data_IF_975208619571
#
_entry.id   IF_975208619571
#
_cell.length_a   1.000
_cell.length_b   1.000
_cell.length_c   1.000
_cell.angle_alpha   90.00
_cell.angle_beta   90.00
_cell.angle_gamma   90.00
#
_symmetry.space_group_name_H-M   'P 1'
#
loop_
_entity.id
_entity.type
_entity.pdbx_description
1 polymer ?
#
# COMPACT_ATOMS: atom_id res chain seq x y z
N UNK A 1 -18.35 28.78 7.45
CA UNK A 1 -17.44 29.14 6.79
C UNK A 1 -16.19 27.88 6.78
N UNK A 2 -16.11 27.00 7.89
CA UNK A 2 -15.25 26.10 7.88
C UNK A 2 -15.70 24.61 7.24
N UNK A 3 -17.07 24.82 7.25
CA UNK A 3 -17.50 23.18 6.49
C UNK A 3 -17.43 23.28 4.81
N UNK A 4 -17.31 24.42 3.78
CA UNK A 4 -16.75 23.95 2.86
C UNK A 4 -15.23 24.00 2.33
N UNK A 5 -14.33 24.76 3.26
CA UNK A 5 -12.91 24.00 2.95
C UNK A 5 -12.70 22.69 3.80
N UNK A 6 -13.23 22.03 4.65
CA UNK A 6 -13.03 20.49 4.97
C UNK A 6 -13.59 19.73 4.41
N UNK A 7 -14.99 19.89 3.28
CA UNK A 7 -14.89 19.32 1.86
C UNK A 7 -14.04 19.27 0.84
N UNK A 8 -13.64 20.28 0.32
CA UNK A 8 -12.54 20.58 -0.43
C UNK A 8 -11.42 19.96 -0.14
N UNK A 9 -10.53 19.82 1.31
CA UNK A 9 -9.64 18.93 1.71
C UNK A 9 -9.59 17.43 1.81
N UNK A 10 -11.03 16.96 1.96
CA UNK A 10 -11.27 15.98 1.88
C UNK A 10 -11.52 14.84 0.23
N UNK A 11 -11.98 15.61 -0.08
CA UNK A 11 -12.04 15.87 -2.34
C UNK A 11 -10.34 15.81 -2.60
N UNK A 12 -9.84 16.73 -2.01
CA UNK A 12 -8.48 16.84 -2.91
C UNK A 12 -7.68 15.47 -1.92
N UNK A 13 -7.45 14.64 -1.14
CA UNK A 13 -7.38 13.73 -0.54
C UNK A 13 -7.49 12.34 -0.96
N UNK A 14 -8.56 12.36 -1.58
CA UNK A 14 -9.17 11.12 -2.21
C UNK A 14 -8.20 11.32 -3.79
N UNK A 15 -8.21 12.30 -4.03
CA UNK A 15 -7.68 12.76 -6.00
C UNK A 15 -6.04 12.30 -5.32
N UNK A 16 -5.26 12.85 -4.73
CA UNK A 16 -3.93 12.70 -4.49
C UNK A 16 -3.71 11.29 -4.04
N UNK A 17 -4.47 10.33 -3.14
CA UNK A 17 -3.79 9.30 -3.50
C UNK A 17 -4.11 8.46 -4.62
N UNK A 18 -5.18 8.67 -5.22
CA UNK A 18 -5.44 8.27 -6.36
C UNK A 18 -4.22 8.49 -7.72
N UNK A 19 -3.64 10.14 -7.53
CA UNK A 19 -2.80 10.44 -8.32
C UNK A 19 -1.71 10.42 -8.11
N UNK A 20 -1.01 10.01 -6.68
CA UNK A 20 0.21 8.72 -6.36
C UNK A 20 0.24 7.67 -7.15
N UNK A 21 -0.45 6.91 -7.31
CA UNK A 21 -0.70 5.64 -8.03
C UNK A 21 -0.38 5.85 -9.89
N UNK A 22 -1.13 6.84 -10.37
CA UNK A 22 -1.19 7.45 -11.16
C UNK A 22 0.02 7.84 -12.07
N UNK A 23 0.80 8.82 -11.11
CA UNK A 23 2.31 9.55 -11.86
C UNK A 23 3.03 8.39 -12.12
N UNK A 24 3.36 7.13 -11.18
CA UNK A 24 4.43 6.50 -11.53
C UNK A 24 3.83 5.37 -12.24
N UNK A 25 2.94 5.22 -12.79
CA UNK A 25 2.31 4.81 -14.27
C UNK A 25 2.45 5.49 -15.66
N UNK A 26 2.48 6.43 -15.61
CA UNK A 26 2.58 7.54 -16.65
C UNK A 26 3.93 8.04 -17.71
N UNK A 27 5.36 7.30 -17.38
CA UNK A 27 5.39 7.70 -18.92
C UNK A 27 5.66 7.33 -19.64
N UNK A 28 6.05 8.48 -21.14
CA UNK A 28 5.16 8.21 -22.42
C UNK A 28 6.25 7.20 -23.45
N UNK A 29 5.48 5.92 -23.22
CA UNK A 29 6.23 5.23 -24.07
C UNK A 29 6.49 4.99 -25.35
N UNK A 30 7.50 5.32 -26.25
CA UNK A 30 7.58 5.23 -27.75
C UNK A 30 6.62 3.94 -28.09
N UNK A 31 6.06 3.72 -28.87
CA UNK A 31 5.43 3.05 -29.57
C UNK A 31 6.27 2.02 -30.42
N UNK A 32 6.48 0.70 -30.32
CA UNK A 32 6.85 -0.31 -31.30
C UNK A 32 5.94 -0.85 -32.23
N UNK A 33 6.27 0.07 -33.39
CA UNK A 33 5.24 -0.55 -34.59
C UNK A 33 5.87 -2.45 -35.05
N UNK A 34 4.81 -3.08 -34.15
CA UNK A 34 4.76 -4.03 -34.15
C UNK A 34 2.97 -4.11 -34.85
N UNK A 35 2.68 -5.51 -36.05
CA UNK A 35 0.97 -5.79 -36.29
C UNK A 35 1.01 -6.38 -34.99
N UNK A 36 -0.01 -6.54 -34.22
CA UNK A 36 -0.67 -6.97 -33.17
C UNK A 36 -1.82 -7.79 -33.77
N UNK A 37 -1.80 -8.82 -34.38
CA UNK A 37 -2.84 -9.80 -34.50
C UNK A 37 -3.76 -10.39 -32.68
N UNK A 38 -3.54 -9.60 -32.44
CA UNK A 38 -4.40 -10.20 -31.02
C UNK A 38 -5.89 -9.77 -31.13
N UNK A 39 -6.63 -10.26 -30.54
CA UNK A 39 -7.93 -10.42 -29.86
C UNK A 39 -7.98 -8.24 -29.66
N UNK A 40 -9.33 -7.65 -30.16
CA UNK A 40 -9.49 -6.19 -30.36
C UNK A 40 -10.13 -6.38 -28.98
N UNK A 41 -9.20 -5.52 -27.88
CA UNK A 41 -9.73 -4.99 -27.10
C UNK A 41 -10.71 -3.96 -27.74
N UNK A 42 -12.36 -3.61 -27.91
CA UNK A 42 -13.05 -2.96 -27.64
C UNK A 42 -13.11 -1.84 -27.50
N UNK A 43 -12.76 -2.05 -25.65
CA UNK A 43 -12.25 -1.12 -24.36
C UNK A 43 -10.60 -0.98 -24.17
N UNK A 44 -9.63 -0.58 -25.05
CA UNK A 44 -8.34 -0.64 -24.46
C UNK A 44 -7.79 0.48 -23.42
N UNK A 45 -8.88 1.41 -23.71
CA UNK A 45 -8.44 2.69 -22.90
C UNK A 45 -8.77 2.17 -21.26
N UNK A 46 -9.35 1.53 -21.04
CA UNK A 46 -9.41 0.99 -19.59
C UNK A 46 -8.55 0.16 -19.02
N UNK A 47 -7.77 -0.52 -19.90
CA UNK A 47 -7.12 -1.59 -19.43
C UNK A 47 -5.30 -1.62 -18.94
N UNK A 48 -4.67 -1.97 -18.08
CA UNK A 48 -3.42 -1.90 -18.14
C UNK A 48 -2.60 -2.59 -18.96
N UNK A 49 -2.04 -1.76 -19.78
CA UNK A 49 -0.98 -2.28 -20.71
C UNK A 49 -0.30 -3.57 -20.73
N UNK A 50 0.10 -4.23 -19.41
CA UNK A 50 0.63 -5.24 -19.12
C UNK A 50 -0.05 -6.49 -20.04
N UNK A 51 -1.41 -6.63 -18.99
CA UNK A 51 -3.08 -6.94 -19.22
C UNK A 51 -2.70 -7.09 -21.16
N UNK A 52 -2.70 -6.13 -21.23
CA UNK A 52 -2.95 -6.11 -22.91
C UNK A 52 -1.71 -6.51 -23.95
N UNK A 53 -1.24 -6.95 -23.20
CA UNK A 53 0.48 -7.95 -23.62
C UNK A 53 0.24 -9.53 -23.41
N UNK A 54 -0.46 -9.35 -21.56
CA UNK A 54 -0.88 -11.02 -21.65
C UNK A 54 -2.26 -11.57 -22.52
N UNK A 55 -2.58 -10.72 -23.06
CA UNK A 55 -3.69 -11.08 -23.64
C UNK A 55 -3.29 -11.50 -25.22
N UNK A 56 -2.48 -11.04 -25.52
CA UNK A 56 -1.99 -11.48 -27.11
C UNK A 56 -0.78 -12.35 -26.47
N UNK A 57 -0.58 -13.16 -25.24
CA UNK A 57 0.38 -14.04 -25.47
C UNK A 57 0.38 -14.54 -23.78
N UNK A 58 -0.27 -15.36 -23.20
CA UNK A 58 -0.69 -15.21 -21.93
C UNK A 58 0.56 -15.77 -21.37
N UNK A 59 1.51 -16.42 -21.99
CA UNK A 59 2.95 -17.45 -21.32
C UNK A 59 3.79 -16.65 -21.12
N UNK A 60 3.84 -14.92 -21.37
CA UNK A 60 4.14 -13.65 -21.19
C UNK A 60 3.91 -13.33 -19.32
N UNK A 61 3.01 -13.80 -18.83
CA UNK A 61 2.38 -13.44 -17.17
C UNK A 61 3.72 -13.37 -16.19
N UNK A 62 4.22 -14.06 -16.39
CA UNK A 62 5.43 -14.39 -15.28
C UNK A 62 6.71 -13.31 -15.49
N UNK A 63 6.96 -13.42 -17.21
CA UNK A 63 7.90 -12.34 -17.85
C UNK A 63 7.46 -10.89 -17.10
N UNK A 64 6.13 -10.63 -17.36
CA UNK A 64 5.54 -9.48 -16.80
C UNK A 64 5.42 -8.46 -15.38
N UNK A 65 6.19 -9.75 -14.97
CA UNK A 65 6.11 -9.82 -13.19
C UNK A 65 4.25 -9.65 -12.52
N UNK A 66 3.83 -10.89 -13.25
CA UNK A 66 2.26 -10.24 -12.51
C UNK A 66 2.49 -11.30 -11.70
N UNK A 67 1.57 -11.55 -10.54
CA UNK A 67 1.40 -12.19 -9.21
C UNK A 67 0.96 -13.66 -9.74
N UNK A 68 1.74 -14.70 -8.86
CA UNK A 68 1.27 -15.94 -9.31
C UNK A 68 0.43 -16.43 -9.39
N UNK A 69 -0.77 -16.87 -10.63
CA UNK A 69 -1.82 -17.24 -9.75
C UNK A 69 -2.05 -18.68 -9.41
N UNK A 70 -2.55 -19.35 -9.15
CA UNK A 70 -2.86 -20.90 -8.75
C UNK A 70 -3.98 -20.87 -10.15
N UNK A 71 -3.57 -22.40 -10.24
CA UNK A 71 -4.20 -23.44 -11.31
C UNK A 71 -4.85 -22.20 -12.77
N UNK A 72 -3.53 -21.29 -13.12
CA UNK A 72 -3.40 -20.68 -14.41
C UNK A 72 -4.37 -19.41 -14.24
N UNK A 73 -4.95 -19.44 -13.52
CA UNK A 73 -5.96 -18.11 -13.03
C UNK A 73 -4.74 -16.24 -13.11
N UNK A 74 -5.19 -15.73 -13.43
CA UNK A 74 -4.41 -14.16 -12.73
C UNK A 74 -5.08 -13.14 -12.19
N UNK A 75 -4.47 -12.60 -11.17
CA UNK A 75 -4.82 -12.02 -9.70
C UNK A 75 -4.65 -10.38 -11.11
N UNK A 76 -6.30 -9.90 -10.60
CA UNK A 76 -6.14 -8.79 -11.34
C UNK A 76 -7.44 -8.00 -10.34
N UNK A 77 -7.41 -6.49 -10.63
CA UNK A 77 -7.73 -5.42 -9.64
C UNK A 77 -8.74 -4.39 -11.12
N UNK A 78 -10.14 -4.16 -10.60
CA UNK A 78 -10.86 -3.67 -11.42
C UNK A 78 -11.28 -2.68 -10.20
N UNK A 79 -11.69 -1.82 -10.65
CA UNK A 79 -11.69 -0.44 -10.43
C UNK A 79 -13.10 0.10 -10.65
N UNK A 80 -14.48 0.42 -10.60
CA UNK A 80 -15.84 0.59 -10.69
C UNK A 80 -16.25 2.08 -10.43
N UNK A 81 -17.77 2.76 -10.95
CA UNK A 81 -17.94 3.73 -10.62
C UNK A 81 -18.34 4.15 -9.22
N UNK A 82 -19.16 2.74 -8.80
CA UNK A 82 -19.68 2.09 -7.90
C UNK A 82 -19.80 0.84 -7.60
N UNK A 83 -19.01 0.38 -6.52
CA UNK A 83 -18.86 -1.58 -6.22
C UNK A 83 -20.27 -1.66 -5.74
N UNK A 84 -20.65 -2.67 -6.19
CA UNK A 84 -22.06 -3.57 -5.65
C UNK A 84 -21.82 -5.07 -5.58
N UNK A 85 -22.74 -5.91 -5.36
CA UNK A 85 -22.46 -7.16 -5.15
C UNK A 85 -22.99 -7.59 -6.41
N UNK A 86 -23.95 -7.38 -7.69
CA UNK A 86 -23.30 -7.29 -8.68
C UNK A 86 -22.12 -7.58 -9.14
N UNK A 87 -21.23 -7.45 -8.84
CA UNK A 87 -19.98 -7.20 -10.03
C UNK A 87 -19.22 -8.62 -9.37
N UNK A 88 -19.41 -8.74 -7.89
CA UNK A 88 -19.14 -10.47 -7.44
C UNK A 88 -19.54 -11.08 -8.30
N UNK A 89 -20.85 -11.29 -8.57
CA UNK A 89 -21.84 -12.22 -8.92
C UNK A 89 -20.83 -12.49 -10.74
N UNK A 90 -21.14 -11.08 -11.05
CA UNK A 90 -20.34 -11.23 -12.67
C UNK A 90 -19.35 -11.70 -13.12
N UNK A 91 -17.60 -11.27 -11.82
CA UNK A 91 -16.46 -12.13 -12.18
C UNK A 91 -17.06 -14.02 -11.70
N UNK A 92 -17.99 -14.04 -10.73
CA UNK A 92 -18.06 -15.55 -10.31
C UNK A 92 -18.79 -16.30 -11.67
N UNK A 93 -19.31 -15.63 -12.36
CA UNK A 93 -20.05 -15.88 -13.60
C UNK A 93 -19.29 -16.66 -14.47
N UNK A 94 -18.27 -15.73 -14.76
CA UNK A 94 -16.86 -16.00 -15.66
C UNK A 94 -16.00 -16.64 -14.76
N UNK A 95 -16.52 -17.45 -13.91
CA UNK A 95 -15.45 -18.72 -13.29
C UNK A 95 -14.23 -17.55 -12.57
N UNK A 96 -14.67 -16.73 -12.33
CA UNK A 96 -13.90 -16.17 -11.18
C UNK A 96 -14.29 -16.17 -9.50
N UNK A 97 -12.84 -15.87 -9.28
CA UNK A 97 -12.77 -15.71 -7.24
C UNK A 97 -12.69 -14.71 -6.80
N UNK A 98 -13.26 -13.88 -5.97
CA UNK A 98 -12.99 -12.81 -5.37
C UNK A 98 -12.47 -12.92 -4.46
N UNK A 99 -11.83 -11.78 -4.41
CA UNK A 99 -10.20 -12.24 -3.27
C UNK A 99 -10.59 -10.99 -2.30
N UNK A 100 -10.51 -9.66 -2.41
CA UNK A 100 -10.74 -8.45 -2.10
C UNK A 100 -12.22 -7.59 -2.39
N UNK A 101 -12.81 -6.75 -1.67
CA UNK A 101 -13.75 -5.28 -1.88
C UNK A 101 -13.07 -4.38 -1.30
N UNK A 102 -12.74 -3.87 -1.97
CA UNK A 102 -12.46 -2.36 -1.35
C UNK A 102 -13.30 -1.09 -1.31
N UNK A 103 -14.42 -0.83 -0.86
CA UNK A 103 -15.71 -0.04 -0.31
C UNK A 103 -14.81 1.17 -0.83
N UNK A 104 -13.87 1.31 0.03
CA UNK A 104 -13.79 3.20 -0.10
C UNK A 104 -13.26 3.77 -1.41
N UNK A 105 -12.17 2.51 -2.71
CA UNK A 105 -11.70 2.90 -4.12
C UNK A 105 -12.81 2.89 -4.72
N UNK A 106 -14.29 2.04 -4.30
CA UNK A 106 -14.83 0.90 -5.39
C UNK A 106 -14.36 0.40 -6.28
N UNK A 107 -13.20 -0.73 -6.07
CA UNK A 107 -12.87 -1.90 -6.70
C UNK A 107 -12.81 -3.04 -5.54
N UNK A 108 -12.56 -4.20 -6.72
CA UNK A 108 -12.66 -5.33 -6.77
C UNK A 108 -11.11 -6.03 -6.77
N UNK A 109 -10.60 -7.22 -5.96
CA UNK A 109 -9.56 -8.01 -6.28
C UNK A 109 -10.30 -9.31 -6.48
N UNK A 110 -9.70 -9.85 -7.52
CA UNK A 110 -10.18 -11.14 -7.89
C UNK A 110 -9.02 -12.25 -8.93
N UNK A 111 -9.53 -13.54 -8.13
CA UNK A 111 -8.89 -14.41 -9.46
C UNK A 111 -9.50 -14.81 -10.51
N UNK A 112 -9.43 -14.92 -12.07
CA UNK A 112 -9.75 -15.61 -13.03
C UNK A 112 -8.83 -16.41 -14.38
N UNK A 113 -9.94 -16.59 -14.83
CA UNK A 113 -8.74 -17.90 -16.03
C UNK A 113 -8.25 -16.86 -16.70
N UNK A 114 -7.43 -17.12 -17.24
CA UNK A 114 -6.49 -15.64 -18.59
C UNK A 114 -7.29 -15.91 -19.42
N UNK A 115 -7.78 -16.74 -19.91
CA UNK A 115 -9.16 -16.65 -21.05
C UNK A 115 -9.99 -16.02 -21.17
N UNK A 116 -10.26 -15.48 -19.76
CA UNK A 116 -11.71 -14.97 -19.43
C UNK A 116 -11.18 -13.45 -18.98
N UNK A 117 -10.00 -13.16 -18.95
CA UNK A 117 -9.96 -11.85 -18.78
C UNK A 117 -10.28 -10.53 -19.60
N UNK A 118 -10.71 -11.02 -21.28
CA UNK A 118 -10.73 -10.16 -22.08
C UNK A 118 -12.82 -9.36 -21.71
N UNK A 119 -13.32 -10.57 -21.24
CA UNK A 119 -14.75 -10.54 -20.96
C UNK A 119 -15.25 -9.36 -19.83
N UNK A 120 -14.40 -9.30 -19.14
CA UNK A 120 -13.93 -8.05 -17.65
C UNK A 120 -13.85 -6.63 -18.20
N UNK A 121 -13.86 -6.63 -19.53
CA UNK A 121 -14.04 -5.11 -19.93
C UNK A 121 -15.45 -5.00 -20.55
N UNK A 122 -16.47 -5.86 -19.90
CA UNK A 122 -18.13 -5.74 -19.85
C UNK A 122 -18.81 -5.62 -18.23
N UNK A 123 -17.44 -5.60 -17.76
CA UNK A 123 -17.83 -5.25 -16.01
C UNK A 123 -18.96 -3.98 -15.76
N UNK A 124 -20.21 -3.73 -15.49
CA UNK A 124 -20.43 -2.68 -15.53
C UNK A 124 -19.68 -1.93 -14.90
N UNK A 125 -20.15 -0.23 -15.13
CA UNK A 125 -19.17 0.61 -14.56
C UNK A 125 -17.79 0.98 -14.45
N UNK A 126 -17.26 -0.17 -14.84
CA UNK A 126 -15.55 -0.50 -14.91
C UNK A 126 -14.88 1.37 -15.86
N UNK A 127 -14.16 1.57 -14.76
CA UNK A 127 -13.33 2.90 -14.60
C UNK A 127 -11.81 2.44 -15.49
N UNK A 128 -11.34 1.15 -14.32
CA UNK A 128 -9.87 0.82 -15.06
C UNK A 128 -9.74 -0.67 -14.38
N UNK A 129 -8.99 -1.78 -15.06
CA UNK A 129 -8.86 -3.16 -14.97
C UNK A 129 -7.18 -3.13 -14.69
N UNK A 130 -6.31 -3.55 -13.94
CA UNK A 130 -5.09 -3.84 -13.72
C UNK A 130 -4.84 -5.12 -13.30
N UNK A 131 -3.54 -5.76 -13.51
CA UNK A 131 -2.87 -6.91 -13.11
C UNK A 131 -2.62 -6.47 -11.81
N UNK A 132 -2.94 -7.05 -10.76
CA UNK A 132 -2.52 -7.50 -9.27
C UNK A 132 -0.67 -7.36 -9.51
N UNK A 133 0.06 -7.10 -8.95
CA UNK A 133 1.61 -7.28 -9.39
C UNK A 133 2.39 -7.09 -7.95
N UNK A 134 3.29 -7.50 -8.04
CA UNK A 134 4.05 -7.89 -6.46
C UNK A 134 4.96 -6.39 -6.61
N UNK A 135 4.99 -6.29 -5.53
CA UNK A 135 6.05 -5.08 -4.57
C UNK A 135 7.33 -4.96 -3.89
N UNK A 136 7.90 -4.35 -3.83
CA UNK A 136 9.32 -4.98 -3.12
C UNK A 136 9.58 -3.15 -2.12
N UNK A 137 10.69 -4.34 -0.92
CA UNK A 137 10.92 -2.17 -0.78
C UNK A 137 12.00 -1.67 -1.64
N UNK A 138 12.08 -0.22 -1.51
CA UNK A 138 12.63 0.05 -2.52
C UNK A 138 13.41 1.57 -1.60
N UNK A 139 13.80 1.04 -0.17
CA UNK A 139 14.59 2.40 0.42
C UNK A 139 16.40 2.52 0.18
N UNK A 140 16.58 4.05 0.14
CA UNK A 140 18.08 4.25 -0.22
C UNK A 140 18.37 5.97 0.18
N UNK A 141 18.94 5.74 0.94
CA UNK A 141 19.98 7.10 1.92
C UNK A 141 19.43 8.45 1.92
N UNK A 142 18.37 8.89 2.53
CA UNK A 142 17.80 10.47 2.34
C UNK A 142 18.05 11.48 3.92
N UNK A 143 18.34 11.11 4.87
CA UNK A 143 18.63 11.66 6.13
C UNK A 143 19.19 13.12 6.13
N UNK A 144 20.39 12.67 5.52
CA UNK A 144 21.22 13.89 5.75
C UNK A 144 20.57 15.23 4.85
N UNK A 145 20.05 14.98 4.18
CA UNK A 145 19.93 15.93 2.80
C UNK A 145 18.84 16.77 3.34
N UNK A 146 17.63 16.54 4.14
CA UNK A 146 16.54 17.18 4.32
C UNK A 146 16.29 18.39 5.72
N UNK A 147 18.05 18.51 5.97
CA UNK A 147 18.21 19.68 7.31
C UNK A 147 16.52 19.54 8.64
N UNK A 148 16.96 18.19 9.08
CA UNK A 148 16.16 17.93 10.04
C UNK A 148 16.35 18.70 11.70
N UNK A 149 17.69 18.96 11.63
CA UNK A 149 18.51 19.20 12.72
C UNK A 149 18.04 20.84 12.98
N UNK A 150 18.34 21.66 11.42
CA UNK A 150 16.88 23.06 11.47
C UNK A 150 15.52 23.04 12.50
N UNK A 151 14.84 22.08 12.01
CA UNK A 151 13.81 21.61 12.64
C UNK A 151 13.90 22.00 14.35
N UNK A 152 14.40 20.89 14.38
CA UNK A 152 14.75 20.68 15.95
C UNK A 152 14.95 21.62 16.46
N UNK A 153 16.32 22.28 16.03
CA UNK A 153 17.00 23.13 16.77
C UNK A 153 16.16 24.88 16.99
N UNK A 154 15.53 25.06 15.79
CA UNK A 154 14.88 26.32 15.37
C UNK A 154 13.46 26.29 16.15
N UNK A 155 12.79 25.68 15.81
CA UNK A 155 11.25 24.90 15.89
C UNK A 155 11.01 23.88 17.08
N UNK A 156 11.88 23.21 18.16
CA UNK A 156 11.73 23.14 18.90
C UNK A 156 10.36 21.51 18.33
N UNK A 157 10.56 21.07 16.67
CA UNK A 157 9.19 19.70 16.64
C UNK A 157 9.86 19.01 16.08
N UNK A 158 9.68 17.80 17.09
CA UNK A 158 10.68 16.09 16.70
C UNK A 158 9.10 15.14 16.73
N UNK A 159 8.15 15.43 16.57
CA UNK A 159 6.96 14.66 16.17
C UNK A 159 5.57 14.63 17.40
N UNK A 160 6.19 15.34 18.30
CA UNK A 160 5.34 15.35 19.37
C UNK A 160 3.59 15.54 18.77
N UNK A 161 2.91 14.40 19.60
CA UNK A 161 1.24 14.41 19.47
C UNK A 161 1.17 14.03 17.80
N UNK A 162 1.62 13.01 17.29
CA UNK A 162 1.77 12.89 16.08
C UNK A 162 1.84 11.32 15.58
N UNK A 163 1.06 10.42 14.64
CA UNK A 163 1.35 9.56 14.58
C UNK A 163 1.67 8.44 13.33
N UNK A 164 2.89 7.87 13.27
CA UNK A 164 3.23 7.88 11.42
C UNK A 164 2.90 6.10 11.57
N UNK A 165 1.83 5.89 10.84
CA UNK A 165 1.65 4.21 10.16
C UNK A 165 2.92 3.84 8.86
N UNK A 166 3.25 2.69 9.32
CA UNK A 166 4.71 2.39 8.53
C UNK A 166 3.79 0.90 7.64
N UNK A 167 3.94 0.85 6.59
CA UNK A 167 3.06 -0.08 5.40
C UNK A 167 3.91 -0.14 5.03
N UNK A 168 4.84 -1.51 5.18
CA UNK A 168 6.09 -2.28 5.33
C UNK A 168 5.81 -4.05 5.36
N UNK A 169 7.51 -4.59 5.80
CA UNK A 169 7.26 -5.66 6.09
C UNK A 169 6.83 -6.16 7.64
N UNK A 170 6.26 -4.93 8.46
CA UNK A 170 5.79 -5.04 9.43
C UNK A 170 6.57 -3.59 10.39
N UNK A 171 6.86 -3.74 11.98
CA UNK A 171 7.47 -2.99 12.83
C UNK A 171 8.12 -3.49 14.27
N UNK A 172 8.82 -3.99 14.34
CA UNK A 172 10.03 -4.83 15.71
C UNK A 172 9.72 -3.81 16.87
N UNK A 173 8.93 -3.45 17.34
CA UNK A 173 8.30 -2.74 18.58
C UNK A 173 9.40 -2.69 19.81
N UNK A 174 9.77 -4.28 19.79
CA UNK A 174 11.28 -4.16 21.01
C UNK A 174 12.61 -3.97 20.92
N UNK A 175 13.18 -3.32 19.66
CA UNK A 175 13.82 -3.07 19.09
C UNK A 175 14.10 -1.56 19.88
N UNK A 176 15.38 -1.53 20.55
CA UNK A 176 15.93 0.01 21.65
C UNK A 176 15.30 1.03 21.09
N UNK A 177 15.32 1.33 19.90
CA UNK A 177 15.04 2.62 19.03
C UNK A 177 13.12 2.59 19.15
N UNK A 178 12.83 1.75 19.27
CA UNK A 178 11.17 1.74 18.70
C UNK A 178 10.82 1.41 19.87
N UNK A 179 10.90 1.20 21.34
CA UNK A 179 10.22 0.41 22.26
C UNK A 179 9.54 1.47 23.10
N UNK A 180 10.05 2.36 23.10
CA UNK A 180 9.71 3.73 23.67
C UNK A 180 9.81 5.11 23.02
N UNK A 181 9.48 6.02 23.24
CA UNK A 181 9.52 7.99 23.08
C UNK A 181 10.65 8.50 23.54
N UNK A 182 11.12 8.46 24.74
CA UNK A 182 12.43 8.89 25.22
C UNK A 182 13.32 8.19 25.38
N UNK A 183 13.38 6.46 25.39
CA UNK A 183 14.93 5.75 25.82
C UNK A 183 14.95 5.78 26.91
N UNK A 184 13.48 6.31 27.86
CA UNK A 184 13.78 6.16 29.68
C UNK A 184 13.39 4.98 30.52
N UNK A 185 14.02 4.06 30.60
CA UNK A 185 13.22 2.45 31.30
C UNK A 185 12.32 2.76 32.47
N UNK A 186 12.47 4.15 32.84
CA UNK A 186 11.43 4.32 34.07
C UNK A 186 9.97 4.75 33.47
N UNK A 187 9.93 5.30 32.67
CA UNK A 187 8.95 5.74 31.76
C UNK A 187 7.95 4.67 31.35
N UNK A 188 6.91 4.41 31.11
CA UNK A 188 6.05 3.73 30.47
C UNK A 188 5.04 4.62 29.38
N UNK A 189 6.09 4.77 28.06
CA UNK A 189 5.45 6.05 27.10
C UNK A 189 5.76 5.01 25.83
N UNK A 190 4.93 3.65 25.71
CA UNK A 190 5.27 2.92 23.98
C UNK A 190 5.43 3.96 23.17
N UNK A 191 6.40 3.34 21.90
CA UNK A 191 6.06 4.87 20.10
C UNK A 191 4.78 3.83 19.74
N UNK A 192 4.89 2.23 20.11
CA UNK A 192 3.63 1.83 19.31
C UNK A 192 2.42 2.62 19.62
N UNK A 193 1.16 3.23 18.85
CA UNK A 193 0.03 3.77 19.21
C UNK A 193 -1.15 2.82 19.74
N UNK A 194 -1.46 3.28 21.21
CA UNK A 194 -2.45 2.81 21.63
C UNK A 194 -3.87 3.34 21.45
N UNK A 195 -5.13 2.19 21.61
CA UNK A 195 -6.38 3.06 20.91
C UNK A 195 -6.79 3.46 22.80
N UNK A 196 -8.15 3.76 22.73
CA UNK A 196 -8.97 3.88 23.75
C UNK A 196 -8.96 3.10 24.55
N UNK A 197 -9.19 1.55 24.21
CA UNK A 197 -9.51 0.35 24.39
C UNK A 197 -8.59 -0.85 24.89
N UNK A 198 -6.99 -0.01 24.82
CA UNK A 198 -5.85 -0.77 24.82
C UNK A 198 -5.11 -1.45 23.33
N UNK A 199 -6.07 -1.83 22.51
CA UNK A 199 -5.28 -2.35 21.39
C UNK A 199 -4.36 -1.52 20.71
N UNK A 200 -3.62 -2.21 20.39
CA UNK A 200 -1.90 -1.86 19.97
C UNK A 200 -2.28 -1.40 18.34
N UNK A 201 -1.42 -0.69 17.86
CA UNK A 201 -1.68 -0.36 16.26
C UNK A 201 -0.98 -0.84 15.42
N UNK A 202 -1.24 -2.31 15.27
CA UNK A 202 -0.88 -2.74 14.45
C UNK A 202 -2.12 -4.13 13.74
N UNK A 203 -1.64 -4.21 12.45
CA UNK A 203 -1.89 -5.11 11.26
C UNK A 203 -1.58 -5.39 10.27
N UNK A 204 -1.52 -6.65 9.94
CA UNK A 204 -1.10 -7.86 8.81
C UNK A 204 -2.28 -7.82 7.60
N UNK A 205 -1.78 -7.03 6.50
CA UNK A 205 -2.94 -6.80 5.39
C UNK A 205 -2.75 -8.37 5.01
N UNK A 206 -1.66 -9.15 4.71
CA UNK A 206 -1.52 -10.64 4.32
C UNK A 206 -2.65 -11.67 4.86
N UNK A 207 -2.80 -11.59 6.09
CA UNK A 207 -3.51 -12.61 6.58
C UNK A 207 -4.97 -11.61 7.26
N UNK A 208 -5.15 -10.59 6.86
CA UNK A 208 -6.64 -9.66 7.53
C UNK A 208 -6.79 -9.81 8.70
N UNK A 209 -5.42 -9.71 9.63
CA UNK A 209 -5.48 -9.32 11.29
C UNK A 209 -4.97 -8.20 11.80
N UNK A 210 -5.67 -7.93 12.99
CA UNK A 210 -5.20 -6.87 13.82
C UNK A 210 -4.82 -7.52 15.23
N UNK A 211 -4.26 -6.77 15.88
CA UNK A 211 -3.88 -6.74 17.07
C UNK A 211 -5.21 -7.03 17.69
N UNK A 212 -5.48 -8.11 18.77
CA UNK A 212 -4.45 -9.30 19.39
C UNK A 212 -4.36 -10.54 19.06
N UNK A 213 -5.29 -10.96 17.54
CA UNK A 213 -4.90 -12.25 17.01
C UNK A 213 -3.85 -12.13 15.83
N UNK A 214 -3.40 -10.90 15.61
CA UNK A 214 -1.92 -10.88 15.07
C UNK A 214 -0.86 -10.08 16.09
N UNK A 215 0.22 -10.59 16.89
CA UNK A 215 1.49 -9.75 17.56
C UNK A 215 2.19 -8.82 16.49
N UNK A 216 2.80 -7.49 17.07
CA UNK A 216 3.40 -6.87 16.43
C UNK A 216 4.98 -7.54 16.35
N UNK A 217 5.24 -7.53 14.82
CA UNK A 217 6.35 -8.11 14.34
C UNK A 217 6.82 -7.52 13.14
N UNK A 218 7.90 -7.77 12.91
CA UNK A 218 8.68 -7.49 11.55
C UNK A 218 9.47 -9.04 10.56
N UNK A 219 8.36 -9.12 9.75
CA UNK A 219 8.91 -10.42 9.02
C UNK A 219 10.11 -10.33 7.88
N UNK A 220 10.72 -9.07 7.54
CA UNK A 220 11.95 -8.56 6.66
C UNK A 220 12.57 -7.58 7.36
N UNK A 221 12.57 -7.03 8.49
CA UNK A 221 13.55 -6.39 8.75
C UNK A 221 14.06 -4.76 8.00
N UNK A 222 13.13 -4.91 7.17
CA UNK A 222 12.88 -3.57 6.46
C UNK A 222 11.83 -2.40 6.85
N UNK A 223 10.63 -2.79 7.12
CA UNK A 223 10.40 -1.72 7.85
C UNK A 223 10.46 -1.54 8.88
N UNK A 224 11.35 -2.27 10.35
CA UNK A 224 11.78 -1.43 11.33
C UNK A 224 13.04 -0.78 11.50
N UNK A 225 14.13 -0.84 9.92
CA UNK A 225 14.40 0.08 9.37
C UNK A 225 13.78 1.52 8.83
N UNK A 226 12.50 1.24 8.14
CA UNK A 226 12.10 2.17 7.90
C UNK A 226 11.45 2.95 9.19
N UNK A 227 11.12 2.65 10.33
CA UNK A 227 10.26 2.93 11.26
C UNK A 227 11.53 3.63 11.32
N UNK A 228 12.76 3.53 12.19
CA UNK A 228 14.02 4.07 12.65
C UNK A 228 13.78 5.32 12.31
N UNK A 229 14.02 4.88 10.83
CA UNK A 229 14.47 6.62 10.17
C UNK A 229 13.64 7.67 9.75
N UNK A 230 11.94 7.06 10.07
CA UNK A 230 10.98 7.94 10.42
C UNK A 230 10.74 8.39 12.17
N UNK A 231 11.00 7.93 13.03
CA UNK A 231 10.83 7.78 13.98
C UNK A 231 11.73 7.46 15.66
N UNK A 232 12.42 6.32 15.06
CA UNK A 232 13.70 6.36 15.49
C UNK A 232 14.07 7.02 16.56
N UNK A 233 14.30 6.98 17.96
CA UNK A 233 15.37 7.30 19.48
C UNK A 233 16.03 7.37 19.06
N UNK A 234 16.65 6.64 18.24
CA UNK A 234 18.44 6.48 18.39
C UNK A 234 18.96 5.65 19.51
N UNK A 235 18.36 4.72 20.20
CA UNK A 235 18.26 4.12 21.56
C UNK A 235 19.16 5.15 22.84
N UNK A 236 19.83 4.65 23.50
CA UNK A 236 20.35 4.99 25.09
C UNK A 236 21.42 5.76 24.43
N UNK A 237 22.27 5.56 23.02
CA UNK A 237 22.95 6.59 22.12
C UNK A 237 22.51 8.25 21.78
N UNK A 238 21.40 7.74 21.04
CA UNK A 238 20.99 9.08 20.78
C UNK A 238 21.83 9.14 19.10
N UNK A 239 21.95 8.21 18.93
CA UNK A 239 23.18 8.86 17.59
C UNK A 239 22.15 8.77 16.51
N UNK A 240 21.48 7.88 16.42
CA UNK A 240 20.95 7.32 15.03
C UNK A 240 19.02 7.65 14.98
N UNK A 241 18.79 9.21 15.93
CA UNK A 241 17.35 9.38 15.72
C UNK A 241 17.24 9.65 14.11
N UNK A 242 15.90 9.30 14.23
CA UNK A 242 14.72 9.17 13.12
C UNK A 242 14.60 10.72 13.05
N UNK A 243 13.86 11.28 11.95
CA UNK A 243 13.28 12.50 11.64
C UNK A 243 12.50 13.28 12.72
N UNK A 244 11.51 12.07 13.40
CA UNK A 244 10.59 12.54 14.08
C UNK A 244 10.61 11.80 15.62
N UNK A 245 11.86 12.04 16.41
CA UNK A 245 12.02 10.93 17.28
C UNK A 245 10.57 10.73 18.47
N UNK A 246 10.08 11.51 18.57
CA UNK A 246 8.53 11.68 19.46
C UNK A 246 7.51 11.34 18.80
N UNK A 247 7.51 11.20 17.63
CA UNK A 247 6.29 10.14 17.15
C UNK A 247 6.01 9.37 17.36
N UNK A 248 4.07 9.22 17.70
CA UNK A 248 4.06 7.40 17.34
C UNK A 248 4.05 6.50 16.34
N UNK A 249 4.16 5.15 16.27
CA UNK A 249 3.90 4.36 15.22
C UNK A 249 2.80 3.08 15.37
N UNK A 250 2.17 3.29 14.10
CA UNK A 250 1.63 1.93 13.34
C UNK A 250 2.28 1.08 12.94
N UNK A 251 2.53 0.04 13.07
CA UNK A 251 2.97 -0.99 12.57
C UNK A 251 1.96 -1.92 11.22
N UNK A 252 2.51 -1.97 10.06
CA UNK A 252 1.54 -2.59 9.15
C UNK A 252 2.37 -3.25 8.03
N UNK A 253 1.50 -5.03 7.81
CA UNK A 253 2.73 -6.02 7.37
C UNK A 253 1.65 -5.75 5.85
N UNK A 254 2.23 -5.07 4.91
CA UNK A 254 2.08 -4.83 3.30
C UNK A 254 2.86 -5.82 2.63
N UNK A 255 3.81 -6.36 3.21
CA UNK A 255 4.88 -7.02 2.54
C UNK A 255 5.25 -8.06 3.27
N UNK A 256 4.76 -9.43 3.59
CA UNK A 256 5.39 -10.31 4.49
C UNK A 256 6.65 -11.20 3.73
N UNK A 257 7.54 -11.52 4.63
CA UNK A 257 8.72 -11.80 3.90
C UNK A 257 9.55 -10.91 3.29
N UNK A 258 9.34 -9.73 2.76
CA UNK A 258 9.58 -8.73 1.89
C UNK A 258 9.44 -8.66 0.33
N UNK A 259 7.90 -9.13 0.27
CA UNK A 259 6.88 -9.06 -0.73
C UNK A 259 5.55 -9.33 -0.64
N UNK A 260 5.03 -8.31 -1.50
CA UNK A 260 3.33 -8.28 -1.36
C UNK A 260 3.10 -8.23 -2.39
N UNK A 261 1.16 -8.17 -2.75
CA UNK A 261 1.06 -8.19 -3.66
C UNK A 261 -0.02 -6.83 -3.87
N UNK A 262 -0.70 -6.03 -4.62
CA UNK A 262 -1.32 -4.91 -4.80
C UNK A 262 -2.69 -5.17 -4.14
N UNK A 263 -3.14 -6.12 -3.68
CA UNK A 263 -4.22 -6.51 -2.77
C UNK A 263 -3.94 -5.99 -1.37
N UNK A 264 -2.48 -7.02 -0.84
CA UNK A 264 -2.28 -6.39 0.50
C UNK A 264 -2.02 -5.37 0.67
N UNK A 265 -1.14 -4.72 -0.26
CA UNK A 265 -1.10 -2.78 -0.13
C UNK A 265 -2.22 -2.18 -0.35
N UNK A 266 -3.41 -2.62 -1.08
CA UNK A 266 -4.72 -1.73 -0.80
C UNK A 266 -5.33 -2.09 0.46
N UNK A 267 -5.35 -3.14 1.17
CA UNK A 267 -6.12 -3.64 2.61
C UNK A 267 -5.17 -2.88 3.44
N UNK A 268 -3.42 -2.94 3.40
CA UNK A 268 -2.85 -1.98 4.17
C UNK A 268 -3.32 -0.59 4.42
N UNK A 269 -3.85 0.07 3.21
CA UNK A 269 -3.64 1.35 3.20
C UNK A 269 -5.66 1.55 3.92
N UNK A 270 -6.41 1.03 3.39
CA UNK A 270 -7.64 0.83 3.75
C UNK A 270 -8.07 0.72 5.00
N UNK A 271 -7.09 -0.17 5.41
CA UNK A 271 -7.03 -0.35 6.82
C UNK A 271 -6.93 0.82 7.88
N UNK A 272 -5.45 1.73 7.40
CA UNK A 272 -5.08 2.89 8.17
C UNK A 272 -5.61 3.61 7.69
N UNK A 273 -6.39 3.99 6.93
CA UNK A 273 -7.36 4.95 6.76
C UNK A 273 -8.67 4.58 7.85
N UNK A 274 -9.11 3.69 7.36
CA UNK A 274 -10.06 2.83 8.46
C UNK A 274 -9.93 3.35 10.31
N UNK A 275 -9.03 2.90 10.72
CA UNK A 275 -8.47 3.28 11.79
C UNK A 275 -7.43 5.15 12.06
N UNK A 276 -8.26 5.24 10.97
CA UNK A 276 -7.17 7.06 11.18
C UNK A 276 -7.20 7.76 12.29
N UNK A 277 -8.88 7.61 12.77
CA UNK A 277 -9.13 8.92 14.28
C UNK A 277 -9.34 7.36 15.61
N UNK A 278 -8.67 6.20 15.36
CA UNK A 278 -8.81 5.40 16.08
C UNK A 278 -7.47 5.42 16.79
N UNK A 279 -6.28 5.58 16.07
CA UNK A 279 -4.61 5.74 16.65
C UNK A 279 -4.57 6.91 16.35
N UNK A 280 -5.29 8.30 15.52
CA UNK A 280 -4.59 9.44 15.59
C UNK A 280 -3.40 9.35 14.24
N UNK A 281 -3.50 8.54 13.52
CA UNK A 281 -2.73 8.53 12.33
C UNK A 281 -2.81 9.67 11.26
N UNK A 282 -1.66 10.35 11.68
CA UNK A 282 -1.74 11.49 10.59
C UNK A 282 -1.06 11.54 9.07
N UNK A 283 0.21 10.50 9.23
CA UNK A 283 1.55 10.05 7.71
C UNK A 283 0.92 8.58 7.68
N UNK A 284 1.13 8.52 6.25
CA UNK A 284 1.51 6.89 6.01
C UNK A 284 2.70 7.18 5.14
N UNK A 285 3.72 5.98 5.71
CA UNK A 285 5.03 5.80 4.90
C UNK A 285 4.72 4.60 4.23
N UNK A 286 5.06 4.31 3.07
CA UNK A 286 5.23 3.53 2.00
C UNK A 286 6.54 3.43 1.42
N UNK A 287 7.46 2.65 2.06
CA UNK A 287 8.81 2.80 1.18
C UNK A 287 8.88 1.31 0.57
N UNK A 288 8.28 1.37 -0.51
CA UNK A 288 8.00 -0.14 -1.41
C UNK A 288 8.03 0.32 -3.15
N UNK A 289 7.90 -0.31 -4.04
CA UNK A 289 7.78 -0.36 -5.22
C UNK A 289 7.90 -1.47 -5.95
N UNK A 290 6.40 -1.37 -7.71
CA UNK A 290 6.61 -2.74 -8.17
C UNK A 290 7.75 -2.45 -8.96
N UNK A 291 8.46 -3.59 -9.64
CA UNK A 291 9.29 -3.58 -10.91
C UNK A 291 8.20 -3.80 -12.08
N UNK A 292 8.22 -2.75 -13.18
CA UNK A 292 7.58 -3.26 -14.10
C UNK A 292 8.59 -3.73 -15.39
N UNK A 293 8.84 -4.54 -15.55
CA UNK A 293 9.40 -4.94 -16.56
C UNK A 293 8.89 -4.50 -18.24
N UNK A 294 8.99 -3.65 -18.74
CA UNK A 294 8.72 -3.15 -20.34
C UNK A 294 9.62 -4.44 -21.10
N UNK A 295 8.98 -5.66 -21.94
CA UNK A 295 9.75 -5.73 -23.13
C UNK A 295 10.63 -4.83 -24.12
N UNK A 296 11.78 -4.89 -24.19
CA UNK A 296 11.88 -3.92 -25.54
C UNK A 296 11.67 -4.45 -26.42
#
# INVERSE_FOLDING_TARGET
>A
NGSLVTRQLTNIVKYLVVAIFLVTIFSPLAQPNTEYTGIPLENSDFVDTRLSLVFADPSRSEELGLSPAPSGKISLIAQVDKLTLSHNKFIEDLGGEITSSFSRFDAIGFLLPIEKVPEVTYLPGLIWLEADVLFYPTLDNSIDSIGTNVIWNQFGFKGEDTTIAILDTGVDFEHESLDDLDDNSNTDDPKIAVDSNGMLGFYNANTDKEYPDEQPHDSGSHGTHCAGIAAGTGGSSGTYSGVAPQANLVGVIALDGGSGDEQDLLRAVDWTIQNKDRFSIDVMSLSLGGVITIPG
#
